data_IF_652013417985
#
_entry.id   IF_652013417985
#
_cell.length_a   1.000
_cell.length_b   1.000
_cell.length_c   1.000
_cell.angle_alpha   90.00
_cell.angle_beta   90.00
_cell.angle_gamma   90.00
#
_symmetry.space_group_name_H-M   'P 1'
#
loop_
_entity.id
_entity.type
_entity.pdbx_description
1 polymer ?
#
# COMPACT_ATOMS: atom_id res chain seq x y z
N UNK A 1 64.10 -2.16 -18.69
CA UNK A 1 64.11 -2.53 -18.06
C UNK A 1 62.75 -1.94 -17.21
N UNK A 2 63.82 -0.56 -16.70
CA UNK A 2 63.46 0.23 -15.55
C UNK A 2 61.82 1.43 -16.08
N UNK A 3 61.73 1.33 -17.80
CA UNK A 3 60.97 2.23 -18.28
C UNK A 3 60.05 1.25 -18.34
N UNK A 4 59.98 -0.65 -18.62
CA UNK A 4 58.55 -0.93 -18.73
C UNK A 4 58.26 -0.91 -17.02
N UNK A 5 58.55 -1.20 -16.12
CA UNK A 5 58.01 -1.28 -14.43
C UNK A 5 56.98 -0.04 -14.46
N UNK A 6 57.87 1.69 -15.01
CA UNK A 6 57.44 2.82 -14.66
C UNK A 6 55.79 3.02 -15.80
N UNK A 7 55.78 2.39 -16.80
CA UNK A 7 54.60 2.42 -17.75
C UNK A 7 53.44 1.33 -17.09
N UNK A 8 53.98 -0.02 -16.60
CA UNK A 8 52.85 -0.80 -15.69
C UNK A 8 52.67 0.04 -14.30
N UNK A 9 53.41 0.79 -13.43
CA UNK A 9 52.64 1.65 -12.38
C UNK A 9 51.94 2.42 -12.79
N UNK A 10 51.83 3.26 -14.19
CA UNK A 10 51.32 4.69 -14.32
C UNK A 10 49.73 3.56 -15.13
N UNK A 11 49.85 2.89 -15.31
CA UNK A 11 48.53 2.03 -16.38
C UNK A 11 47.94 1.75 -14.63
N UNK A 12 48.41 0.99 -13.94
CA UNK A 12 47.74 0.23 -12.32
C UNK A 12 47.23 1.84 -12.16
N UNK A 13 48.00 3.10 -11.54
CA UNK A 13 47.54 4.36 -11.36
C UNK A 13 46.24 5.09 -11.92
N UNK A 14 46.52 4.60 -13.72
CA UNK A 14 45.25 4.86 -14.32
C UNK A 14 44.24 4.32 -14.50
N UNK A 15 44.14 3.05 -14.05
CA UNK A 15 42.93 1.93 -13.75
C UNK A 15 42.37 2.33 -12.46
N UNK A 16 42.95 2.60 -11.77
CA UNK A 16 42.65 3.02 -10.05
C UNK A 16 41.95 3.91 -9.85
N UNK A 17 42.30 5.28 -11.23
CA UNK A 17 41.84 6.65 -10.62
C UNK A 17 40.79 6.64 -11.55
N UNK A 18 40.42 5.88 -12.83
CA UNK A 18 39.41 5.11 -13.50
C UNK A 18 38.28 4.70 -12.74
N UNK A 19 38.58 3.78 -12.09
CA UNK A 19 37.02 3.18 -11.48
C UNK A 19 36.92 3.97 -10.20
N UNK A 20 37.81 4.69 -9.57
CA UNK A 20 37.06 5.34 -8.28
C UNK A 20 36.10 6.76 -8.94
N UNK A 21 37.11 7.06 -10.05
CA UNK A 21 35.98 8.13 -11.11
C UNK A 21 34.53 7.51 -11.34
N UNK A 22 34.61 6.73 -11.84
CA UNK A 22 33.10 6.01 -12.35
C UNK A 22 32.16 5.02 -11.10
N UNK A 23 32.96 5.02 -9.93
CA UNK A 23 31.91 4.99 -8.64
C UNK A 23 31.73 6.16 -7.94
N UNK A 24 32.50 7.12 -7.66
CA UNK A 24 32.13 8.99 -7.69
C UNK A 24 30.86 9.10 -8.70
N UNK A 25 31.36 8.57 -9.93
CA UNK A 25 29.79 9.52 -10.82
C UNK A 25 28.38 8.54 -10.65
N UNK A 26 28.70 7.78 -10.67
CA UNK A 26 27.78 6.39 -10.53
C UNK A 26 26.55 6.75 -8.75
N UNK A 27 27.31 6.81 -7.65
CA UNK A 27 26.70 7.63 -6.66
C UNK A 27 26.20 9.11 -6.50
N UNK A 28 27.12 9.88 -7.54
CA UNK A 28 26.39 11.06 -7.92
C UNK A 28 24.93 10.82 -8.54
N UNK A 29 24.94 10.10 -9.54
CA UNK A 29 23.73 10.11 -10.43
C UNK A 29 22.66 9.43 -9.60
N UNK A 30 22.87 8.39 -9.20
CA UNK A 30 22.11 7.86 -8.10
C UNK A 30 21.30 8.66 -6.93
N UNK A 31 22.29 9.46 -6.33
CA UNK A 31 21.75 10.41 -5.21
C UNK A 31 20.85 11.68 -5.98
N UNK A 32 21.18 12.05 -7.25
CA UNK A 32 20.55 12.69 -8.13
C UNK A 32 19.19 12.12 -8.68
N UNK A 33 19.14 10.95 -8.92
CA UNK A 33 18.00 9.97 -9.43
C UNK A 33 17.10 10.48 -7.47
N UNK A 34 17.53 9.45 -6.57
CA UNK A 34 16.47 9.34 -5.53
C UNK A 34 16.13 10.87 -5.11
N UNK A 35 17.10 12.02 -5.26
CA UNK A 35 16.58 13.26 -5.09
C UNK A 35 15.49 13.94 -5.96
N UNK A 36 15.46 13.69 -7.57
CA UNK A 36 14.65 13.77 -8.20
C UNK A 36 13.45 12.97 -8.07
N UNK A 37 13.59 11.97 -7.80
CA UNK A 37 12.25 10.90 -7.73
C UNK A 37 11.53 11.15 -5.88
N UNK A 38 12.18 11.85 -5.10
CA UNK A 38 11.74 12.74 -4.17
C UNK A 38 10.69 13.86 -4.17
N UNK A 39 10.90 14.50 -5.05
CA UNK A 39 10.73 15.76 -5.95
C UNK A 39 9.43 15.78 -6.14
N UNK A 40 9.74 14.65 -7.62
CA UNK A 40 8.23 13.80 -8.29
C UNK A 40 7.07 13.28 -7.18
N UNK A 41 7.89 12.58 -6.32
CA UNK A 41 6.74 12.17 -5.28
C UNK A 41 5.54 13.29 -4.88
N UNK A 42 6.42 14.37 -4.28
CA UNK A 42 5.98 14.99 -3.61
C UNK A 42 5.20 16.03 -4.22
N UNK A 43 5.68 16.04 -5.67
CA UNK A 43 4.44 17.01 -6.38
C UNK A 43 3.50 16.31 -6.81
N UNK A 44 3.25 15.05 -6.82
CA UNK A 44 2.46 13.71 -6.92
C UNK A 44 1.33 14.09 -5.69
N UNK A 45 2.14 13.97 -4.48
CA UNK A 45 0.83 14.77 -3.36
C UNK A 45 0.33 15.87 -3.57
N UNK A 46 1.17 16.82 -4.05
CA UNK A 46 0.45 18.65 -4.56
C UNK A 46 -0.49 18.46 -5.09
N UNK A 47 -0.24 17.71 -6.62
CA UNK A 47 -1.34 17.44 -7.80
C UNK A 47 -2.50 16.80 -6.66
N UNK A 48 -2.53 15.66 -6.25
CA UNK A 48 -3.78 15.10 -5.39
C UNK A 48 -4.60 16.08 -4.65
N UNK A 49 -3.83 16.77 -3.56
CA UNK A 49 -3.91 17.85 -2.88
C UNK A 49 -4.86 19.23 -3.70
N UNK A 50 -4.14 19.64 -4.84
CA UNK A 50 -4.99 20.66 -5.77
C UNK A 50 -6.23 19.95 -6.25
N UNK A 51 -6.38 18.55 -6.59
CA UNK A 51 -7.32 18.17 -7.19
C UNK A 51 -8.56 18.34 -5.82
N UNK A 52 -8.09 17.75 -5.09
CA UNK A 52 -9.38 17.63 -3.31
C UNK A 52 -9.83 18.95 -3.40
N UNK A 53 -8.98 19.96 -2.97
CA UNK A 53 -9.14 21.21 -3.00
C UNK A 53 -9.95 22.10 -4.01
N UNK A 54 -10.22 21.93 -5.51
CA UNK A 54 -10.78 21.96 -6.67
C UNK A 54 -12.19 22.05 -6.28
N UNK A 55 -12.26 20.69 -6.00
CA UNK A 55 -13.92 20.72 -6.26
C UNK A 55 -14.33 19.87 -5.47
N UNK A 56 -15.30 19.76 -4.70
CA UNK A 56 -15.65 19.08 -3.29
C UNK A 56 -16.98 18.06 -3.36
N UNK A 57 -16.56 17.37 -4.96
CA UNK A 57 -17.62 16.62 -4.99
C UNK A 57 -17.25 15.09 -5.46
N UNK A 58 -17.07 14.21 -4.74
CA UNK A 58 -16.55 13.06 -4.78
C UNK A 58 -17.70 12.27 -5.04
N UNK A 59 -17.73 11.49 -6.53
CA UNK A 59 -19.09 10.63 -6.37
C UNK A 59 -19.00 9.30 -6.46
N UNK A 60 -17.78 8.65 -6.89
CA UNK A 60 -17.99 7.01 -6.63
C UNK A 60 -16.66 6.63 -6.62
N UNK A 61 -16.20 5.00 -6.41
CA UNK A 61 -15.03 5.16 -6.46
C UNK A 61 -15.26 4.08 -8.29
N UNK A 62 -13.89 3.97 -8.98
CA UNK A 62 -14.07 3.45 -9.73
C UNK A 62 -12.94 2.04 -10.03
N UNK A 63 -13.56 1.25 -10.26
CA UNK A 63 -12.32 -0.14 -9.53
C UNK A 63 -11.06 -0.23 -10.19
N UNK A 64 -10.64 0.48 -11.11
CA UNK A 64 -9.33 0.84 -11.73
C UNK A 64 -8.36 2.18 -10.95
N UNK A 65 -9.15 3.13 -11.06
CA UNK A 65 -9.07 4.67 -10.76
C UNK A 65 -8.86 5.00 -8.96
N UNK A 66 -9.40 4.06 -8.35
CA UNK A 66 -9.96 4.13 -6.87
C UNK A 66 -10.87 5.55 -6.95
N UNK A 67 -10.68 6.50 -6.04
CA UNK A 67 -11.80 7.48 -5.65
C UNK A 67 -11.83 8.79 -6.67
N UNK A 68 -12.57 8.92 -7.57
CA UNK A 68 -12.71 10.03 -8.68
C UNK A 68 -12.99 10.97 -8.10
N UNK A 69 -12.44 12.00 -8.03
CA UNK A 69 -13.01 13.44 -7.70
C UNK A 69 -13.41 13.91 -9.06
N UNK A 70 -14.47 14.96 -9.47
CA UNK A 70 -14.84 14.57 -10.87
C UNK A 70 -16.12 16.14 -10.71
N UNK A 71 -16.21 16.86 -11.70
CA UNK A 71 -16.97 17.75 -12.01
C UNK A 71 -18.36 16.80 -12.62
N UNK A 72 -19.47 16.50 -12.26
CA UNK A 72 -20.29 16.17 -13.40
C UNK A 72 -20.71 17.47 -14.83
N UNK A 73 -20.07 16.52 -15.69
CA UNK A 73 -20.70 17.30 -16.75
C UNK A 73 -22.09 17.86 -17.33
N UNK A 74 -21.95 19.10 -16.81
CA UNK A 74 -23.75 19.75 -16.86
C UNK A 74 -24.64 18.91 -17.64
N UNK A 75 -25.48 19.02 -16.60
CA UNK A 75 -26.57 18.00 -17.97
C UNK A 75 -26.82 18.91 -18.98
N UNK A 76 -26.72 18.92 -20.04
CA UNK A 76 -27.25 19.07 -21.47
C UNK A 76 -29.10 19.00 -21.09
N UNK A 77 -29.96 19.74 -20.73
CA UNK A 77 -31.23 19.62 -20.63
C UNK A 77 -31.76 18.93 -22.23
N UNK A 78 -31.14 17.93 -22.74
CA UNK A 78 -31.77 17.33 -24.32
C UNK A 78 -32.38 16.04 -24.35
N UNK A 79 -33.43 15.97 -23.24
CA UNK A 79 -33.95 14.23 -23.94
C UNK A 79 -33.24 13.38 -24.26
N UNK A 80 -32.36 12.62 -23.38
CA UNK A 80 -32.45 10.97 -23.77
C UNK A 80 -32.24 10.19 -22.24
N UNK A 81 -33.44 9.20 -21.63
CA UNK A 81 -32.94 9.02 -20.15
C UNK A 81 -32.08 7.72 -20.54
N UNK A 82 -30.95 7.92 -21.27
CA UNK A 82 -30.06 6.68 -20.95
C UNK A 82 -28.71 6.90 -21.15
N UNK A 83 -28.02 8.91 -20.34
CA UNK A 83 -26.67 9.17 -20.50
C UNK A 83 -26.33 9.15 -19.30
N UNK A 84 -26.10 8.27 -18.56
CA UNK A 84 -25.63 7.93 -17.38
C UNK A 84 -24.37 9.30 -17.29
N UNK A 85 -24.26 10.56 -16.46
CA UNK A 85 -23.59 11.33 -16.67
C UNK A 85 -21.61 10.70 -16.22
N UNK A 86 -21.32 10.50 -17.85
CA UNK A 86 -19.99 10.64 -17.81
C UNK A 86 -19.12 11.83 -17.08
N UNK A 87 -18.29 11.51 -16.30
CA UNK A 87 -17.93 12.33 -15.12
C UNK A 87 -16.30 12.60 -15.92
N UNK A 88 -15.85 13.58 -15.97
CA UNK A 88 -14.10 13.90 -16.24
C UNK A 88 -13.50 13.41 -15.45
N UNK A 89 -13.07 12.30 -15.97
CA UNK A 89 -12.09 11.62 -14.98
C UNK A 89 -10.73 12.21 -15.13
N UNK A 90 -9.99 12.92 -14.10
CA UNK A 90 -9.18 13.58 -13.91
C UNK A 90 -7.77 12.67 -14.27
N UNK A 91 -6.97 12.64 -15.42
CA UNK A 91 -6.02 12.02 -15.52
C UNK A 91 -4.85 11.98 -14.27
N UNK A 92 -4.57 10.98 -14.12
CA UNK A 92 -3.43 10.60 -12.43
C UNK A 92 -2.37 9.48 -13.25
N UNK A 93 -2.33 9.22 -14.26
CA UNK A 93 -1.14 7.95 -14.47
C UNK A 93 -0.43 8.73 -15.72
N UNK A 94 0.93 8.48 -15.73
CA UNK A 94 2.07 8.88 -16.51
C UNK A 94 2.22 10.87 -16.54
N UNK A 95 1.52 11.47 -15.76
CA UNK A 95 1.65 13.23 -15.87
C UNK A 95 2.97 13.39 -15.65
N UNK A 96 3.46 13.86 -16.74
CA UNK A 96 4.48 14.52 -17.06
C UNK A 96 4.91 16.12 -16.03
N UNK A 97 6.21 15.61 -16.04
CA UNK A 97 6.42 16.72 -14.74
C UNK A 97 8.17 16.98 -14.66
N UNK A 98 8.58 17.82 -15.31
CA UNK A 98 9.99 17.90 -15.68
C UNK A 98 10.53 16.99 -16.09
N UNK A 99 11.28 16.16 -15.94
CA UNK A 99 12.43 15.02 -16.59
C UNK A 99 11.80 13.38 -16.20
N UNK A 100 10.81 13.59 -16.01
CA UNK A 100 10.30 12.61 -15.04
C UNK A 100 8.49 12.19 -15.32
N UNK A 101 7.95 10.95 -14.44
CA UNK A 101 6.46 11.40 -14.54
C UNK A 101 6.07 10.67 -13.62
N UNK A 102 4.79 11.75 -13.02
CA UNK A 102 3.80 10.97 -11.37
C UNK A 102 2.45 10.30 -11.93
N UNK A 103 2.86 9.31 -10.85
CA UNK A 103 0.93 8.44 -11.15
C UNK A 103 0.66 8.49 -9.15
N UNK A 104 -0.69 9.22 -8.95
CA UNK A 104 -0.99 8.98 -7.86
C UNK A 104 -2.20 8.78 -8.01
N UNK A 105 -2.95 8.07 -6.19
CA UNK A 105 -4.22 7.50 -6.64
C UNK A 105 -4.39 8.31 -5.25
N UNK A 106 -5.93 8.38 -5.11
CA UNK A 106 -6.65 8.86 -4.27
C UNK A 106 -7.66 8.02 -3.32
N UNK A 107 -7.60 7.77 -1.95
CA UNK A 107 -8.00 6.56 -0.72
C UNK A 107 -8.85 7.32 -0.27
N UNK A 108 -10.08 6.97 0.48
CA UNK A 108 -10.81 7.40 1.44
C UNK A 108 -10.98 6.34 2.77
N UNK A 109 -10.13 6.71 3.64
CA UNK A 109 -9.52 5.75 4.92
C UNK A 109 -10.93 5.29 5.41
N UNK A 110 -11.99 6.73 5.23
CA UNK A 110 -13.82 6.23 5.94
C UNK A 110 -14.52 4.67 5.13
N UNK A 111 -13.79 4.40 3.83
CA UNK A 111 -14.59 3.28 3.37
C UNK A 111 -13.76 1.85 3.89
N UNK A 112 -12.75 1.68 4.76
CA UNK A 112 -12.17 0.52 5.37
C UNK A 112 -12.52 0.73 6.96
N UNK A 113 -12.46 -0.46 7.51
CA UNK A 113 -12.27 -0.82 9.16
C UNK A 113 -11.55 -0.83 10.14
N UNK A 114 -11.66 -0.16 10.79
CA UNK A 114 -10.25 0.07 11.83
C UNK A 114 -9.91 -1.34 12.42
N UNK A 115 -8.92 -1.52 12.21
CA UNK A 115 -8.27 -3.36 12.95
C UNK A 115 -8.00 -3.31 14.17
N UNK A 116 -7.62 -2.18 14.97
CA UNK A 116 -7.34 -2.56 16.20
C UNK A 116 -8.77 -2.05 17.14
N UNK A 117 -10.46 -2.00 16.23
CA UNK A 117 -11.24 -2.02 16.82
C UNK A 117 -12.28 -2.73 15.94
N UNK A 118 -11.88 -3.93 15.27
CA UNK A 118 -12.51 -4.68 14.88
C UNK A 118 -12.71 -6.48 15.37
N UNK A 119 -13.92 -6.58 15.88
CA UNK A 119 -14.11 -8.13 16.27
C UNK A 119 -13.88 -8.87 15.52
N UNK A 120 -13.63 -10.25 16.20
CA UNK A 120 -13.01 -11.76 15.33
C UNK A 120 -13.83 -11.83 14.14
N UNK A 121 -15.25 -11.73 14.26
CA UNK A 121 -16.55 -11.81 13.14
C UNK A 121 -15.69 -11.01 11.83
N UNK A 122 -15.79 -9.84 12.00
CA UNK A 122 -15.56 -8.99 11.38
C UNK A 122 -14.08 -8.77 10.66
N UNK A 123 -13.25 -9.41 11.38
CA UNK A 123 -11.98 -9.81 10.60
C UNK A 123 -11.63 -11.20 10.05
N UNK A 124 -12.40 -12.19 10.61
CA UNK A 124 -12.79 -13.49 9.16
C UNK A 124 -13.58 -12.55 8.23
N UNK A 125 -14.57 -11.84 8.02
CA UNK A 125 -15.27 -11.53 6.99
C UNK A 125 -14.34 -10.70 6.02
N UNK A 126 -13.56 -9.66 6.70
CA UNK A 126 -12.09 -9.23 5.99
C UNK A 126 -11.19 -10.47 5.25
N UNK A 127 -11.32 -10.98 6.25
CA UNK A 127 -10.07 -12.17 5.17
C UNK A 127 -10.63 -12.92 4.10
N UNK A 128 -12.22 -13.29 4.36
CA UNK A 128 -12.71 -13.85 3.33
C UNK A 128 -12.65 -12.73 2.01
N UNK A 129 -13.13 -11.59 2.48
CA UNK A 129 -12.96 -10.48 1.07
C UNK A 129 -11.54 -10.48 0.45
N UNK A 130 -10.56 -10.63 0.70
CA UNK A 130 -9.32 -10.62 1.09
C UNK A 130 -8.77 -11.69 0.14
N UNK A 131 -9.64 -12.66 0.09
CA UNK A 131 -9.28 -13.97 -0.94
C UNK A 131 -8.68 -15.04 -0.28
N UNK A 132 -8.91 -14.79 1.33
CA UNK A 132 -8.36 -16.32 2.33
C UNK A 132 -9.51 -17.05 2.16
N UNK A 133 -9.26 -18.43 1.97
CA UNK A 133 -10.42 -19.35 2.41
C UNK A 133 -10.50 -19.65 3.73
N UNK A 134 -12.00 -19.71 4.02
CA UNK A 134 -12.18 -20.07 5.16
C UNK A 134 -11.94 -21.40 5.72
N UNK A 135 -11.03 -21.37 6.92
CA UNK A 135 -10.87 -22.55 7.57
C UNK A 135 -9.48 -22.11 8.68
N UNK A 136 -8.65 -22.81 8.99
CA UNK A 136 -7.55 -22.34 9.77
C UNK A 136 -6.90 -21.58 9.75
N UNK A 137 -6.22 -21.23 8.70
CA UNK A 137 -5.47 -19.84 7.87
C UNK A 137 -6.57 -18.70 8.47
N UNK A 138 -7.05 -18.32 8.33
CA UNK A 138 -8.36 -17.59 8.75
C UNK A 138 -8.36 -16.85 10.15
N UNK A 139 -8.85 -18.65 10.91
CA UNK A 139 -8.48 -18.73 12.48
C UNK A 139 -7.21 -18.12 12.72
N UNK A 140 -6.48 -18.99 12.76
CA UNK A 140 -5.07 -18.20 12.80
C UNK A 140 -4.29 -16.86 13.05
N UNK A 141 -4.97 -16.07 11.89
CA UNK A 141 -4.52 -14.37 10.95
C UNK A 141 -5.45 -13.98 12.01
N UNK A 142 -6.71 -14.01 12.59
CA UNK A 142 -7.56 -13.48 13.23
C UNK A 142 -7.53 -13.65 14.53
N UNK A 143 -7.15 -14.62 15.02
CA UNK A 143 -6.53 -14.69 16.75
C UNK A 143 -5.76 -14.49 17.03
N UNK A 144 -4.83 -14.08 15.72
CA UNK A 144 -3.18 -13.29 16.08
C UNK A 144 -3.11 -12.25 16.12
N UNK A 145 -4.40 -11.56 15.33
CA UNK A 145 -4.00 -9.65 15.37
C UNK A 145 -4.82 -9.74 16.52
N UNK A 146 -5.76 -10.21 17.72
CA UNK A 146 -6.59 -9.96 18.59
C UNK A 146 -5.79 -10.30 19.45
N UNK A 147 -4.67 -10.85 19.79
CA UNK A 147 -3.69 -11.26 20.44
C UNK A 147 -2.67 -9.87 20.59
N UNK A 148 -2.06 -9.75 19.24
CA UNK A 148 -1.27 -8.49 19.49
C UNK A 148 -1.83 -7.34 19.72
N UNK A 149 -3.11 -7.04 20.02
CA UNK A 149 -3.37 -5.96 20.40
C UNK A 149 -4.04 -5.89 21.71
N UNK A 150 -4.29 -6.76 22.25
CA UNK A 150 -4.88 -7.14 23.61
C UNK A 150 -3.55 -6.73 24.59
N UNK A 151 -4.00 -6.55 26.36
CA UNK A 151 -3.25 -6.26 26.88
C UNK A 151 -2.74 -7.49 27.30
N UNK A 152 -2.68 -8.72 27.34
CA UNK A 152 -2.31 -9.45 28.21
C UNK A 152 -1.42 -10.64 27.46
N UNK A 153 -0.46 -11.93 27.92
CA UNK A 153 -0.11 -12.45 27.16
C UNK A 153 -1.18 -14.46 27.51
N UNK A 154 -2.16 -13.95 27.03
CA UNK A 154 -3.31 -15.03 26.89
C UNK A 154 -3.42 -15.26 25.87
N UNK A 155 -2.73 -16.30 24.69
CA UNK A 155 -2.81 -16.58 23.47
C UNK A 155 -4.65 -17.35 23.26
N UNK A 156 -5.13 -16.93 22.41
CA UNK A 156 -6.54 -17.60 21.90
C UNK A 156 -6.45 -18.51 20.97
N UNK A 157 -7.40 -19.48 21.22
CA UNK A 157 -6.92 -21.08 20.57
C UNK A 157 -6.12 -21.07 19.36
N UNK A 158 -6.05 -20.26 18.27
CA UNK A 158 -5.14 -20.44 17.05
C UNK A 158 -4.02 -19.23 17.05
N UNK A 159 -4.20 -18.19 18.09
CA UNK A 159 -3.88 -17.28 18.26
C UNK A 159 -1.79 -17.22 18.39
N UNK A 160 -1.15 -16.22 18.83
CA UNK A 160 -0.20 -16.14 19.09
C UNK A 160 0.28 -15.14 19.83
N UNK A 161 1.02 -15.00 21.10
CA UNK A 161 1.57 -14.14 22.09
C UNK A 161 3.16 -14.23 21.86
N UNK A 162 3.32 -13.65 23.25
CA UNK A 162 5.16 -13.06 22.90
C UNK A 162 5.60 -14.89 23.04
N UNK A 163 5.53 -15.75 23.81
CA UNK A 163 5.86 -17.11 23.44
C UNK A 163 6.31 -17.99 21.92
N UNK A 164 5.34 -17.45 21.68
CA UNK A 164 5.80 -17.71 19.99
C UNK A 164 6.25 -16.71 19.10
N UNK A 165 6.33 -15.19 19.24
CA UNK A 165 7.43 -14.86 18.65
C UNK A 165 8.71 -15.04 19.06
N UNK A 166 8.75 -15.39 20.40
CA UNK A 166 9.79 -15.36 21.25
C UNK A 166 10.77 -16.59 20.31
N UNK A 167 10.13 -17.10 19.90
CA UNK A 167 10.41 -18.99 19.83
C UNK A 167 10.83 -18.93 18.26
N UNK A 168 10.71 -17.95 17.48
CA UNK A 168 11.39 -17.37 16.15
C UNK A 168 12.36 -17.06 16.07
N UNK A 169 13.11 -17.26 14.88
CA UNK A 169 14.73 -17.25 14.60
C UNK A 169 15.30 -15.55 15.16
N UNK A 170 14.12 -14.62 14.74
CA UNK A 170 14.78 -13.22 15.18
C UNK A 170 13.77 -12.65 16.30
N UNK A 171 14.01 -12.99 17.12
CA UNK A 171 13.26 -13.09 18.68
C UNK A 171 12.46 -11.87 18.69
N UNK A 172 11.39 -11.73 19.28
CA UNK A 172 10.74 -10.14 19.58
C UNK A 172 8.89 -11.01 20.37
N UNK A 173 8.86 -9.71 20.79
CA UNK A 173 7.37 -9.76 21.74
C UNK A 173 6.66 -9.36 21.08
N UNK A 174 5.36 -9.91 21.09
CA UNK A 174 4.17 -9.16 20.75
C UNK A 174 3.98 -8.00 21.44
N UNK A 175 3.07 -6.95 20.88
CA UNK A 175 3.23 -5.52 21.16
C UNK A 175 1.79 -5.48 22.48
N UNK A 176 0.89 -5.95 22.42
CA UNK A 176 -0.32 -6.11 23.49
C UNK A 176 -0.40 -4.77 23.34
N UNK A 177 -0.14 -4.05 22.49
CA UNK A 177 -0.91 -2.76 22.14
C UNK A 177 -1.47 -2.40 20.98
N UNK A 178 -2.49 -1.65 20.28
CA UNK A 178 -3.11 -0.93 19.27
C UNK A 178 -1.58 -1.03 18.15
N UNK A 179 -2.04 -1.35 16.95
CA UNK A 179 -1.11 -0.93 15.36
C UNK A 179 -1.37 0.61 15.50
N UNK A 180 -0.02 1.00 15.43
CA UNK A 180 0.64 2.18 15.03
C UNK A 180 1.23 2.69 13.56
N UNK A 181 1.27 0.88 12.82
CA UNK A 181 1.05 0.89 10.98
C UNK A 181 0.68 -0.29 11.06
N UNK A 182 0.07 -0.30 9.26
CA UNK A 182 -0.21 -1.23 8.74
C UNK A 182 0.68 -2.69 8.52
N UNK A 183 2.36 -1.71 8.31
CA UNK A 183 3.73 -2.88 8.16
C UNK A 183 3.53 -3.37 9.44
N UNK A 184 2.94 -3.23 10.84
CA UNK A 184 3.35 -4.09 11.71
C UNK A 184 2.66 -5.35 11.95
N UNK A 185 1.69 -5.08 11.10
CA UNK A 185 1.25 -6.90 10.78
C UNK A 185 1.85 -7.75 10.06
N UNK A 186 2.88 -7.07 9.43
CA UNK A 186 4.12 -8.78 8.48
C UNK A 186 4.76 -8.82 10.11
N UNK A 187 4.59 -8.97 11.01
CA UNK A 187 4.99 -9.10 12.83
C UNK A 187 3.97 -10.69 13.21
N UNK A 188 2.60 -10.03 12.56
CA UNK A 188 1.29 -10.92 13.60
C UNK A 188 1.96 -12.07 12.42
N UNK A 189 1.58 -13.47 13.42
CA UNK A 189 1.45 -14.92 12.75
C UNK A 189 0.08 -15.27 11.93
N UNK A 190 1.10 -15.69 10.86
CA UNK A 190 -0.18 -16.24 9.19
C UNK A 190 -0.05 -14.69 8.47
N UNK A 191 0.41 -13.42 8.71
CA UNK A 191 0.66 -12.60 7.69
C UNK A 191 1.83 -12.96 7.09
N UNK A 192 2.07 -12.51 5.66
CA UNK A 192 2.60 -12.26 4.48
C UNK A 192 2.72 -10.86 3.44
N UNK A 193 3.50 -10.49 2.93
CA UNK A 193 3.18 -9.71 1.98
C UNK A 193 2.51 -9.26 0.96
N UNK A 194 1.70 -10.75 0.54
CA UNK A 194 1.11 -11.57 -0.39
C UNK A 194 -0.40 -11.11 0.21
N UNK A 195 -0.75 -11.58 1.92
CA UNK A 195 -1.89 -11.05 2.32
C UNK A 195 -1.76 -9.71 2.68
N UNK A 196 -0.93 -9.13 3.03
CA UNK A 196 -1.26 -7.58 3.09
C UNK A 196 -1.71 -6.66 2.19
N UNK A 197 -0.47 -6.94 1.43
CA UNK A 197 -0.44 -5.56 -0.04
C UNK A 197 -1.31 -6.24 -1.45
N UNK A 198 -1.50 -7.60 -1.57
CA UNK A 198 -2.03 -8.66 -2.25
C UNK A 198 -0.93 -9.15 -3.34
N UNK A 199 -1.58 -9.73 -4.40
CA UNK A 199 -0.28 -10.18 -5.71
C UNK A 199 -0.90 -9.50 -6.46
N UNK A 200 0.32 -9.21 -7.82
CA UNK A 200 0.52 -8.12 -8.71
C UNK A 200 -0.12 -8.88 -9.94
N UNK A 201 -1.15 -10.02 -9.87
CA UNK A 201 -1.33 -10.73 -11.05
C UNK A 201 -2.91 -9.76 -11.16
N UNK A 202 -2.83 -9.46 -11.97
CA UNK A 202 -4.13 -8.90 -12.95
C UNK A 202 -5.24 -9.90 -13.57
N UNK A 203 -5.77 -10.40 -12.86
CA UNK A 203 -6.51 -11.84 -13.09
C UNK A 203 -7.50 -12.01 -11.91
N UNK A 204 -8.63 -11.99 -11.98
CA UNK A 204 -9.48 -12.75 -10.76
C UNK A 204 -9.67 -14.67 -11.11
N UNK A 205 -9.00 -14.57 -11.22
CA UNK A 205 -9.11 -16.59 -11.47
C UNK A 205 -7.46 -17.40 -11.10
N UNK A 206 -7.81 -17.98 -10.21
CA UNK A 206 -7.12 -18.72 -9.76
C UNK A 206 -6.84 -19.16 -8.23
N UNK A 207 -6.92 -19.74 -7.37
CA UNK A 207 -6.03 -20.61 -5.97
C UNK A 207 -4.71 -19.34 -6.41
N UNK A 208 -5.09 -18.54 -4.98
CA UNK A 208 -3.75 -17.78 -4.44
C UNK A 208 -3.54 -15.89 -4.78
N UNK A 209 -4.83 -15.53 -5.44
CA UNK A 209 -4.63 -14.20 -5.75
C UNK A 209 -5.18 -13.39 -4.52
N UNK A 210 -5.10 -12.76 -3.62
CA UNK A 210 -5.12 -12.02 -2.60
C UNK A 210 -5.10 -10.64 -2.86
N UNK A 211 -6.45 -9.72 -2.93
CA UNK A 211 -6.97 -8.57 -3.06
C UNK A 211 -6.27 -7.74 -2.13
N UNK A 212 -5.31 -8.17 -0.83
CA UNK A 212 -4.50 -7.60 0.10
C UNK A 212 -6.19 -6.78 1.48
N UNK A 213 -5.51 -7.16 2.29
CA UNK A 213 -6.07 -6.50 3.43
C UNK A 213 -5.61 -5.43 3.73
N UNK A 214 -4.87 -4.31 3.04
CA UNK A 214 -4.80 -2.77 3.08
C UNK A 214 -5.77 -2.14 2.65
N UNK A 215 -6.52 -2.91 1.22
CA UNK A 215 -8.25 -2.21 1.24
C UNK A 215 -8.57 -2.08 1.76
N UNK A 216 -9.05 -3.04 3.28
CA UNK A 216 -10.61 -3.21 3.82
C UNK A 216 -10.20 -2.52 5.27
N UNK A 217 -8.81 -2.49 5.48
CA UNK A 217 -8.22 -2.30 6.98
C UNK A 217 -7.46 -0.46 7.02
N UNK A 218 -8.18 -0.05 8.22
CA UNK A 218 -7.18 1.49 8.77
C UNK A 218 -6.94 1.18 10.07
N UNK A 219 -5.74 1.90 10.59
CA UNK A 219 -5.49 2.17 11.76
C UNK A 219 -5.99 3.61 12.54
N UNK A 220 -6.31 4.69 11.12
CA UNK A 220 -7.24 5.86 11.33
C UNK A 220 -8.26 5.36 12.20
N UNK A 221 -8.70 6.56 13.21
CA UNK A 221 -10.18 6.60 13.44
C UNK A 221 -11.42 7.08 13.15
N UNK A 222 -11.73 5.83 12.45
CA UNK A 222 -12.72 6.47 11.66
C UNK A 222 -14.07 6.49 12.47
N UNK A 223 -14.87 7.21 12.45
CA UNK A 223 -16.10 7.77 13.03
C UNK A 223 -17.53 7.52 12.47
N UNK A 224 -17.48 7.53 10.88
CA UNK A 224 -18.63 7.29 9.99
C UNK A 224 -17.87 6.37 9.17
N UNK A 225 -18.32 5.32 9.02
CA UNK A 225 -18.23 4.76 7.23
C UNK A 225 -18.85 5.30 6.18
N UNK A 226 -17.82 5.38 5.51
CA UNK A 226 -18.60 6.01 4.06
C UNK A 226 -18.62 5.02 2.96
N UNK A 227 -19.87 4.25 2.67
CA UNK A 227 -20.40 3.02 2.22
C UNK A 227 -19.94 3.82 0.24
N UNK A 228 -19.81 4.67 0.19
CA UNK A 228 -20.07 5.14 -1.44
C UNK A 228 -18.61 4.71 -1.47
N UNK A 229 -17.08 5.03 -0.70
CA UNK A 229 -15.94 4.83 -0.35
C UNK A 229 -15.76 3.11 -0.69
N UNK A 230 -16.20 2.53 0.33
CA UNK A 230 -15.86 1.55 0.64
C UNK A 230 -15.55 0.43 -0.60
N UNK A 231 -14.67 -0.62 -0.59
CA UNK A 231 -14.82 -1.35 -1.62
C UNK A 231 -16.15 -2.37 -1.42
N UNK A 232 -16.44 -3.09 -3.10
CA UNK A 232 -17.25 -3.84 -3.12
C UNK A 232 -17.75 -4.81 -2.06
N UNK A 233 -16.80 -5.52 -1.79
CA UNK A 233 -16.55 -6.23 -1.33
C UNK A 233 -16.40 -6.45 0.66
N UNK A 234 -15.98 -5.12 0.70
CA UNK A 234 -16.04 -4.35 2.31
C UNK A 234 -17.42 -4.15 2.57
N UNK A 235 -18.42 -3.83 1.56
CA UNK A 235 -20.25 -3.80 2.12
C UNK A 235 -20.66 -5.01 1.79
N UNK A 236 -19.84 -5.81 2.07
CA UNK A 236 -20.79 -7.53 2.22
C UNK A 236 -20.27 -7.60 3.87
N UNK A 237 -19.67 -6.77 4.50
CA UNK A 237 -18.88 -7.19 5.76
C UNK A 237 -19.95 -6.67 6.73
N UNK A 238 -20.38 -5.93 6.15
CA UNK A 238 -21.76 -4.89 7.15
C UNK A 238 -23.23 -5.53 6.89
#
# INVERSE_FOLDING_TARGET
>A
MIVLWVLVLLSALATEFAFSMRTEVNATRNYKEDVESYYLARAGIQLAMAELLKEARFHSIHPTYGFIAGIPKQFKAEKSEKEISEYEIVNRTDIELGNGTVTYQITDENGKTNINRASREVLIKILSASGIKIGEQQDVIADSILDWIDEDDEHRLNGAESDYYQSLPNSYNAKNEPFDSLDELLRVKGINREILYGTENEGFSNEGNFLGLINFITIQDIRIFNPNTAHLEALRIY
#
